data_IF_272409600576
#
_entry.id   IF_272409600576
#
_cell.length_a   1.000
_cell.length_b   1.000
_cell.length_c   1.000
_cell.angle_alpha   90.00
_cell.angle_beta   90.00
_cell.angle_gamma   90.00
#
_symmetry.space_group_name_H-M   'P 1'
#
loop_
_entity.id
_entity.type
_entity.pdbx_description
1 polymer ?
#
# COMPACT_ATOMS: atom_id res chain seq x y z
N UNK A 1 48.25 -0.80 22.69
CA UNK A 1 48.42 -1.01 20.74
C UNK A 1 46.38 -0.55 20.83
N UNK A 2 46.05 0.35 20.64
CA UNK A 2 44.37 0.78 21.43
C UNK A 2 43.46 0.22 19.98
N UNK A 3 42.61 -0.54 20.48
CA UNK A 3 41.67 -0.89 19.65
C UNK A 3 40.52 0.15 20.09
N UNK A 4 39.98 0.70 18.73
CA UNK A 4 39.11 1.77 18.82
C UNK A 4 37.76 1.43 18.13
N UNK A 5 36.80 0.84 19.36
CA UNK A 5 35.36 1.17 18.86
C UNK A 5 35.34 1.99 18.11
N UNK A 6 34.90 2.09 16.96
CA UNK A 6 34.11 2.74 16.15
C UNK A 6 32.49 2.94 16.39
N UNK A 7 32.03 4.36 16.99
CA UNK A 7 31.13 4.24 17.30
C UNK A 7 30.03 4.53 16.06
N UNK A 8 28.84 4.39 15.46
CA UNK A 8 28.50 4.91 14.57
C UNK A 8 27.64 6.23 14.94
N UNK A 9 29.05 7.57 14.12
CA UNK A 9 28.21 8.39 13.75
C UNK A 9 27.32 8.81 13.11
N UNK A 10 26.71 9.88 13.76
CA UNK A 10 25.28 10.52 12.60
C UNK A 10 25.91 10.74 11.14
N UNK A 11 25.69 10.07 10.09
CA UNK A 11 25.83 10.19 8.69
C UNK A 11 24.89 11.01 8.40
N UNK A 12 24.88 12.09 7.52
CA UNK A 12 23.48 13.53 7.12
C UNK A 12 22.74 12.80 6.62
N UNK A 13 21.34 12.74 6.45
CA UNK A 13 20.29 12.76 6.53
C UNK A 13 20.48 12.41 4.75
N UNK A 14 20.91 11.34 4.30
CA UNK A 14 20.70 10.65 2.93
C UNK A 14 19.43 10.26 2.43
N UNK A 15 18.74 10.81 1.43
CA UNK A 15 17.47 10.11 0.87
C UNK A 15 17.62 9.00 1.29
N UNK A 16 16.40 8.24 1.97
CA UNK A 16 16.00 6.64 2.10
C UNK A 16 16.07 5.90 0.54
N UNK A 17 17.12 5.05 0.76
CA UNK A 17 16.88 4.54 -0.80
C UNK A 17 15.36 4.08 -0.81
N UNK A 18 14.81 3.52 -2.11
CA UNK A 18 13.18 3.90 -2.60
C UNK A 18 12.94 2.21 -1.89
N UNK A 19 13.56 1.17 -1.20
CA UNK A 19 12.96 0.32 -0.60
C UNK A 19 12.72 0.53 0.71
N UNK A 20 13.45 1.15 1.53
CA UNK A 20 13.71 1.81 3.05
C UNK A 20 12.28 2.55 2.90
N UNK A 21 12.15 3.92 2.03
CA UNK A 21 11.10 4.60 1.95
C UNK A 21 9.70 3.83 2.04
N UNK A 22 9.46 2.76 1.08
CA UNK A 22 8.44 2.13 0.74
C UNK A 22 8.11 1.21 1.70
N UNK A 23 9.33 0.65 3.05
CA UNK A 23 8.89 0.29 4.06
C UNK A 23 8.40 0.97 5.76
N UNK A 24 9.27 1.73 5.19
CA UNK A 24 9.01 3.06 6.34
C UNK A 24 7.41 3.43 6.33
N UNK A 25 6.75 3.98 4.84
CA UNK A 25 5.63 4.31 4.82
C UNK A 25 4.45 3.17 5.23
N UNK A 26 4.79 2.03 5.37
CA UNK A 26 3.61 1.01 5.67
C UNK A 26 3.40 1.33 7.12
N UNK A 27 2.20 1.59 7.33
CA UNK A 27 1.63 1.95 8.89
C UNK A 27 2.32 1.09 10.03
N UNK A 28 2.27 -0.18 9.58
CA UNK A 28 2.43 -1.56 11.28
C UNK A 28 4.18 -1.43 10.54
N UNK A 29 4.95 -0.44 10.28
CA UNK A 29 6.31 -0.54 10.15
C UNK A 29 6.35 0.47 11.48
N UNK A 30 7.09 0.23 12.29
CA UNK A 30 8.01 0.83 13.11
C UNK A 30 8.92 1.60 13.02
N UNK A 31 9.79 0.56 12.71
CA UNK A 31 11.30 1.08 12.02
C UNK A 31 12.04 0.24 11.07
N UNK A 32 12.50 0.68 9.69
CA UNK A 32 13.20 -0.08 8.92
C UNK A 32 14.79 -0.19 9.17
N UNK A 33 15.17 -0.81 8.81
CA UNK A 33 16.68 -1.24 9.26
C UNK A 33 17.61 -1.31 7.96
N UNK A 34 18.53 -0.23 7.51
CA UNK A 34 19.24 -0.52 6.05
C UNK A 34 20.28 -1.65 6.16
N UNK A 35 20.64 -2.39 5.06
CA UNK A 35 21.59 -3.81 5.45
C UNK A 35 21.35 -4.71 5.86
N UNK A 36 20.28 -5.13 6.44
CA UNK A 36 20.36 -6.66 7.32
C UNK A 36 20.77 -7.49 6.39
N UNK A 37 21.27 -8.63 6.87
CA UNK A 37 22.28 -9.91 6.62
C UNK A 37 20.84 -10.49 6.06
N UNK A 38 21.25 -11.14 5.30
CA UNK A 38 20.53 -12.49 4.22
C UNK A 38 19.56 -13.36 4.87
N UNK A 39 20.77 -13.81 5.66
CA UNK A 39 20.45 -14.73 6.83
C UNK A 39 20.19 -14.56 8.17
N UNK A 40 18.93 -14.31 8.93
CA UNK A 40 18.71 -13.88 9.78
C UNK A 40 19.16 -14.39 11.35
N UNK A 41 20.21 -13.91 11.80
CA UNK A 41 20.81 -14.81 12.76
C UNK A 41 20.24 -14.59 14.25
N UNK A 42 20.25 -15.05 15.03
CA UNK A 42 20.28 -15.22 16.74
C UNK A 42 20.62 -13.53 17.62
N UNK A 43 21.94 -13.35 17.34
CA UNK A 43 22.94 -12.30 17.86
C UNK A 43 22.01 -11.07 16.82
N UNK A 44 21.64 -10.98 16.20
CA UNK A 44 20.74 -10.08 15.03
C UNK A 44 19.79 -9.25 15.60
N UNK A 45 18.93 -10.72 15.67
CA UNK A 45 17.79 -10.18 16.16
C UNK A 45 17.66 -9.97 17.86
N UNK A 46 18.42 -10.24 18.25
CA UNK A 46 18.91 -9.82 19.73
C UNK A 46 18.92 -8.58 19.89
N UNK A 47 20.07 -8.02 18.93
CA UNK A 47 20.82 -6.90 19.52
C UNK A 47 19.37 -5.71 18.80
N UNK A 48 18.38 -6.15 18.91
CA UNK A 48 17.67 -5.26 18.22
C UNK A 48 16.11 -5.46 19.28
N UNK A 49 16.46 -6.09 20.33
CA UNK A 49 15.40 -6.40 21.08
C UNK A 49 13.92 -7.39 20.27
N UNK A 50 14.56 -8.05 19.01
CA UNK A 50 13.13 -8.93 18.09
C UNK A 50 12.78 -9.92 18.96
N UNK A 51 11.48 -10.33 19.46
CA UNK A 51 11.29 -11.34 20.10
C UNK A 51 11.05 -12.45 18.91
N UNK A 52 10.22 -12.59 18.00
CA UNK A 52 10.35 -13.81 16.98
C UNK A 52 10.99 -12.69 15.55
N UNK A 53 10.76 -13.39 14.77
CA UNK A 53 11.03 -13.21 13.37
C UNK A 53 9.35 -14.19 12.74
N UNK A 54 9.25 -13.09 12.14
CA UNK A 54 7.93 -13.37 11.16
C UNK A 54 8.38 -13.33 9.71
N UNK A 55 8.12 -14.54 8.83
CA UNK A 55 8.04 -14.72 7.41
C UNK A 55 6.94 -15.80 6.91
N UNK A 56 7.04 -15.52 5.50
CA UNK A 56 5.80 -16.07 4.62
C UNK A 56 5.94 -18.12 4.85
N UNK A 57 5.30 -18.69 4.70
CA UNK A 57 5.12 -20.12 4.60
C UNK A 57 5.89 -20.50 3.00
N UNK A 58 6.45 -19.48 2.88
CA UNK A 58 7.36 -20.42 1.37
C UNK A 58 9.26 -21.00 1.85
N UNK A 59 9.63 -21.89 1.63
CA UNK A 59 10.96 -22.31 2.07
C UNK A 59 12.35 -21.65 1.56
N UNK A 60 12.89 -21.42 2.63
CA UNK A 60 13.80 -20.60 2.36
C UNK A 60 15.28 -21.01 2.62
N UNK A 61 16.09 -22.06 1.66
CA UNK A 61 17.48 -22.37 1.46
C UNK A 61 18.10 -21.47 1.90
N UNK A 62 19.71 -21.18 2.24
CA UNK A 62 20.70 -21.18 2.33
C UNK A 62 21.42 -21.60 1.08
N UNK A 63 22.36 -21.20 0.42
CA UNK A 63 23.18 -21.94 -0.53
C UNK A 63 24.23 -23.38 -0.58
N UNK A 64 24.11 -23.43 0.64
CA UNK A 64 24.11 -24.99 0.92
C UNK A 64 23.09 -26.37 1.02
N UNK A 65 21.83 -25.26 1.26
CA UNK A 65 20.63 -25.80 0.93
C UNK A 65 19.90 -26.45 2.11
N UNK A 66 20.15 -25.42 3.13
CA UNK A 66 19.93 -25.73 4.57
C UNK A 66 19.24 -24.36 4.80
N UNK A 67 18.22 -24.68 5.34
CA UNK A 67 16.53 -23.23 5.95
C UNK A 67 17.51 -22.51 6.78
N UNK A 68 17.30 -21.36 5.95
CA UNK A 68 17.89 -20.15 6.23
C UNK A 68 17.51 -19.09 8.10
N UNK A 69 16.20 -19.69 8.30
CA UNK A 69 15.78 -19.84 9.56
C UNK A 69 16.28 -20.81 11.05
N UNK A 70 17.12 -21.94 10.24
CA UNK A 70 17.23 -23.36 11.37
C UNK A 70 17.25 -22.70 12.86
N UNK A 71 18.14 -21.65 13.43
CA UNK A 71 18.46 -21.40 14.52
C UNK A 71 17.82 -20.94 15.37
N UNK A 72 16.84 -20.05 14.63
CA UNK A 72 15.70 -19.47 14.78
C UNK A 72 14.56 -19.70 15.07
N UNK A 73 14.40 -21.11 14.55
CA UNK A 73 13.12 -22.14 14.59
C UNK A 73 13.22 -22.80 16.07
N UNK A 74 14.79 -23.27 15.51
CA UNK A 74 15.45 -24.06 17.19
C UNK A 74 15.31 -23.69 18.21
N UNK A 75 15.42 -22.26 18.32
CA UNK A 75 15.59 -21.06 20.13
C UNK A 75 13.38 -20.90 19.71
N UNK A 76 12.74 -21.16 18.87
CA UNK A 76 11.45 -21.02 19.36
C UNK A 76 11.07 -19.50 18.86
N UNK A 77 11.79 -18.66 18.43
CA UNK A 77 11.81 -17.89 17.99
C UNK A 77 11.05 -17.17 16.79
N UNK A 78 10.44 -18.42 15.67
CA UNK A 78 9.76 -18.06 14.54
C UNK A 78 8.41 -18.09 14.24
N UNK A 79 7.80 -17.45 13.89
CA UNK A 79 6.43 -17.09 13.10
C UNK A 79 6.32 -17.43 11.96
N UNK A 80 5.49 -18.33 11.48
CA UNK A 80 4.59 -18.26 10.00
C UNK A 80 3.74 -17.42 9.84
N UNK A 81 3.29 -16.93 8.86
CA UNK A 81 2.15 -16.44 8.30
C UNK A 81 2.18 -16.55 6.88
N UNK A 82 0.58 -16.80 6.28
CA UNK A 82 0.46 -17.45 5.24
C UNK A 82 0.82 -15.94 4.33
N UNK A 83 0.45 -16.71 3.38
CA UNK A 83 1.10 -15.95 1.81
C UNK A 83 -0.13 -15.11 1.27
N UNK A 84 0.00 -13.88 0.99
CA UNK A 84 -1.37 -13.08 0.62
C UNK A 84 -1.93 -13.55 -0.78
N UNK A 85 -3.04 -14.16 -0.54
CA UNK A 85 -3.84 -14.79 -2.20
C UNK A 85 -3.96 -13.45 -3.49
N UNK A 86 -3.48 -14.15 -4.51
CA UNK A 86 -4.08 -13.41 -5.69
C UNK A 86 -3.36 -12.31 -6.11
N UNK A 87 -1.98 -12.15 -5.52
CA UNK A 87 -1.10 -11.14 -5.87
C UNK A 87 0.50 -11.69 -6.07
N UNK A 88 0.90 -11.64 -6.82
CA UNK A 88 2.45 -11.86 -7.00
C UNK A 88 3.62 -11.29 -7.51
N UNK A 89 4.26 -10.79 -7.35
CA UNK A 89 5.74 -10.17 -8.30
C UNK A 89 5.34 -10.75 -9.84
N UNK A 90 5.74 -12.52 -9.79
CA UNK A 90 5.46 -13.13 -11.24
C UNK A 90 4.04 -12.72 -11.91
N UNK A 91 2.97 -12.85 -10.98
CA UNK A 91 2.12 -12.50 -11.72
C UNK A 91 1.93 -10.97 -12.58
N UNK A 92 2.27 -10.05 -11.07
CA UNK A 92 2.27 -8.90 -11.58
C UNK A 92 3.47 -8.70 -12.57
N UNK A 93 4.64 -8.81 -13.56
CA UNK A 93 5.22 -8.64 -14.23
C UNK A 93 4.73 -9.47 -15.74
N UNK A 94 3.65 -10.32 -15.16
CA UNK A 94 3.45 -11.12 -16.64
C UNK A 94 2.06 -10.37 -17.41
N UNK A 95 1.38 -9.51 -16.22
CA UNK A 95 0.50 -8.56 -16.71
C UNK A 95 1.27 -7.28 -17.35
N UNK A 96 2.45 -7.07 -16.98
CA UNK A 96 3.06 -6.31 -17.58
C UNK A 96 3.60 -6.75 -19.05
N UNK A 97 3.95 -8.19 -19.42
CA UNK A 97 4.56 -8.50 -20.54
C UNK A 97 3.39 -9.17 -21.58
N UNK A 98 2.26 -9.61 -20.59
CA UNK A 98 1.33 -10.29 -21.93
C UNK A 98 0.37 -9.45 -22.04
N UNK A 99 0.28 -7.78 -21.35
CA UNK A 99 -0.62 -6.54 -21.50
C UNK A 99 -1.97 -7.54 -21.61
N UNK A 100 -2.39 -8.05 -20.35
CA UNK A 100 -3.93 -8.88 -20.55
C UNK A 100 -4.36 -7.80 -19.39
N UNK A 101 -6.11 -7.28 -19.56
CA UNK A 101 -6.84 -6.94 -18.18
C UNK A 101 -7.86 -7.56 -18.02
N UNK A 102 -7.57 -9.05 -17.93
CA UNK A 102 -8.15 -9.99 -17.15
C UNK A 102 -8.63 -10.09 -15.90
N UNK A 103 -7.36 -8.61 -14.87
CA UNK A 103 -7.71 -8.35 -13.71
C UNK A 103 -8.67 -7.44 -13.32
N UNK A 104 -8.80 -6.83 -14.56
CA UNK A 104 -9.19 -5.64 -14.42
C UNK A 104 -10.79 -5.86 -13.38
N UNK A 105 -11.56 -4.56 -12.72
CA UNK A 105 -12.30 -5.08 -12.00
C UNK A 105 -13.90 -4.03 -12.51
N UNK A 106 -14.55 -4.05 -13.05
CA UNK A 106 -16.08 -3.10 -13.49
C UNK A 106 -16.33 -2.63 -11.97
N UNK A 107 -16.56 -3.68 -11.41
CA UNK A 107 -17.01 -2.73 -9.89
C UNK A 107 -16.98 -3.39 -9.04
N UNK A 108 -16.09 -3.23 -8.15
CA UNK A 108 -15.56 -3.56 -6.42
C UNK A 108 -16.77 -3.75 -5.83
N UNK A 109 -17.87 -2.88 -5.63
CA UNK A 109 -19.02 -3.32 -4.98
C UNK A 109 -19.17 -4.41 -5.45
N UNK A 110 -19.84 -4.82 -6.70
CA UNK A 110 -20.45 -5.79 -7.16
C UNK A 110 -19.49 -6.89 -7.18
N UNK A 111 -18.01 -7.00 -6.67
CA UNK A 111 -17.09 -8.23 -6.89
C UNK A 111 -17.12 -8.68 -4.87
N UNK A 112 -17.08 -7.51 -4.13
CA UNK A 112 -17.49 -7.67 -2.67
C UNK A 112 -18.47 -8.02 -2.32
N UNK A 113 -19.53 -8.03 -3.34
CA UNK A 113 -21.13 -8.43 -2.68
C UNK A 113 -21.75 -9.89 -3.23
N UNK A 114 -20.47 -9.90 -3.99
CA UNK A 114 -20.20 -11.75 -4.91
C UNK A 114 -21.02 -11.62 -5.82
N UNK A 115 -21.60 -10.07 -6.81
CA UNK A 115 -22.64 -10.33 -7.83
C UNK A 115 -21.72 -10.54 -9.38
N UNK A 116 -20.14 -10.04 -9.20
CA UNK A 116 -19.31 -9.63 -10.18
C UNK A 116 -18.02 -10.77 -9.91
N UNK A 117 -17.41 -11.31 -10.97
CA UNK A 117 -16.24 -12.33 -10.99
C UNK A 117 -16.72 -13.73 -11.70
N UNK A 118 -15.65 -14.54 -11.90
CA UNK A 118 -15.81 -16.03 -12.51
C UNK A 118 -16.61 -17.05 -10.91
N UNK A 119 -16.76 -17.97 -11.55
CA UNK A 119 -17.40 -19.24 -10.87
C UNK A 119 -18.43 -19.02 -10.40
N UNK A 120 -19.06 -19.84 -9.79
CA UNK A 120 -20.44 -20.27 -8.54
C UNK A 120 -20.72 -19.15 -8.32
N UNK A 121 -22.11 -18.79 -7.63
CA UNK A 121 -22.47 -17.71 -6.59
C UNK A 121 -21.72 -17.91 -5.17
N UNK A 122 -22.00 -19.37 -4.84
CA UNK A 122 -21.34 -19.24 -3.66
C UNK A 122 -19.77 -19.15 -3.74
N UNK A 123 -18.63 -19.25 -4.61
CA UNK A 123 -17.32 -19.39 -4.72
C UNK A 123 -17.50 -17.66 -5.26
N UNK A 124 -17.91 -16.75 -5.47
CA UNK A 124 -18.17 -15.37 -6.03
C UNK A 124 -18.47 -14.56 -4.54
N UNK A 125 -19.35 -15.19 -3.58
CA UNK A 125 -19.45 -14.51 -2.33
C UNK A 125 -18.34 -15.06 -1.63
N UNK A 126 -17.95 -16.28 -1.64
CA UNK A 126 -16.62 -16.66 -0.78
C UNK A 126 -15.48 -15.54 -0.86
N UNK A 127 -15.43 -15.29 -1.88
CA UNK A 127 -14.17 -14.54 -2.54
C UNK A 127 -14.50 -13.14 -2.26
N UNK A 128 -15.89 -12.15 -2.24
CA UNK A 128 -15.90 -10.73 -1.93
C UNK A 128 -15.88 -10.74 -0.25
N UNK A 129 -16.31 -11.91 0.59
CA UNK A 129 -16.25 -11.77 1.26
C UNK A 129 -14.23 -11.94 2.11
N UNK A 130 -13.57 -12.23 1.47
CA UNK A 130 -12.26 -12.74 1.43
C UNK A 130 -11.65 -11.52 1.26
N UNK A 131 -11.75 -10.80 -0.22
CA UNK A 131 -11.77 -9.25 -0.09
C UNK A 131 -12.14 -8.07 0.72
N UNK A 132 -13.39 -8.36 1.38
CA UNK A 132 -13.72 -7.48 2.42
C UNK A 132 -13.00 -7.54 3.45
N UNK A 133 -12.72 -8.66 4.43
CA UNK A 133 -12.07 -8.88 5.29
C UNK A 133 -10.74 -8.23 5.05
N UNK A 134 -9.77 -8.82 3.89
CA UNK A 134 -8.26 -8.06 3.63
C UNK A 134 -8.61 -6.56 3.55
N UNK A 135 -9.48 -5.66 3.02
CA UNK A 135 -9.73 -4.36 3.39
C UNK A 135 -9.80 -3.76 4.81
N UNK A 136 -10.78 -4.54 5.73
CA UNK A 136 -10.70 -4.66 6.94
C UNK A 136 -9.27 -4.63 7.68
N UNK A 137 -8.32 -5.53 7.66
CA UNK A 137 -7.64 -5.56 8.23
C UNK A 137 -6.56 -4.56 7.83
N UNK A 138 -6.49 -3.98 6.59
CA UNK A 138 -5.62 -3.07 6.16
C UNK A 138 -5.94 -1.46 6.62
N UNK A 139 -7.42 -1.68 6.35
CA UNK A 139 -7.73 -0.24 7.06
C UNK A 139 -7.69 -0.26 8.69
N UNK A 140 -6.81 -1.25 9.06
CA UNK A 140 -6.71 -0.91 10.81
C UNK A 140 -5.52 0.42 11.13
N UNK A 141 -5.49 0.53 12.53
CA UNK A 141 -4.69 1.71 12.86
C UNK A 141 -3.10 0.87 12.99
N UNK A 142 -1.99 1.70 13.22
CA UNK A 142 -0.59 1.40 12.95
C UNK A 142 -0.92 0.08 13.98
N UNK A 143 -1.69 -0.26 15.44
CA UNK A 143 -1.57 -1.42 16.01
C UNK A 143 -1.99 -2.95 15.62
N UNK A 144 -2.70 -2.71 14.26
CA UNK A 144 -3.64 -3.32 13.54
C UNK A 144 -4.74 -4.02 14.59
N UNK A 145 -4.97 -3.58 15.64
CA UNK A 145 -6.07 -3.98 16.22
C UNK A 145 -7.13 -2.93 16.58
N UNK A 146 -7.49 -2.21 16.07
CA UNK A 146 -8.36 -0.50 15.86
C UNK A 146 -8.93 -0.47 14.45
N UNK A 147 -9.86 0.15 14.22
CA UNK A 147 -10.01 0.98 13.13
C UNK A 147 -8.86 1.98 12.82
N UNK A 148 -8.20 2.51 11.74
CA UNK A 148 -7.77 3.82 11.58
C UNK A 148 -7.57 4.53 10.43
N UNK A 149 -8.24 3.79 9.47
CA UNK A 149 -8.73 4.62 7.67
C UNK A 149 -10.23 4.55 8.01
N UNK A 150 -10.66 5.39 7.22
CA UNK A 150 -11.57 5.31 6.64
C UNK A 150 -12.17 4.82 5.43
N UNK A 151 -12.82 3.97 4.64
CA UNK A 151 -13.40 3.69 3.59
C UNK A 151 -14.28 3.95 3.11
N UNK A 152 -14.96 4.70 1.71
CA UNK A 152 -15.79 4.61 1.22
C UNK A 152 -16.14 4.54 -0.46
N UNK A 153 -16.95 4.30 -0.76
CA UNK A 153 -17.47 3.98 -2.28
C UNK A 153 -17.83 5.06 -2.56
N UNK A 154 -17.64 5.93 -3.85
CA UNK A 154 -18.52 6.90 -4.76
C UNK A 154 -18.90 6.20 -5.79
N UNK A 155 -20.33 6.20 -5.77
CA UNK A 155 -20.82 5.88 -7.50
C UNK A 155 -21.74 6.56 -7.87
N UNK A 156 -21.38 6.74 -9.35
CA UNK A 156 -22.17 7.48 -10.03
C UNK A 156 -21.92 6.70 -11.22
N UNK A 157 -22.17 7.55 -12.54
CA UNK A 157 -22.61 7.52 -14.26
C UNK A 157 -20.88 6.77 -14.72
N UNK A 158 -20.74 6.16 -15.54
CA UNK A 158 -19.15 6.34 -16.46
C UNK A 158 -19.17 7.67 -16.76
N UNK A 159 -19.57 8.41 -17.49
CA UNK A 159 -19.91 9.47 -17.90
C UNK A 159 -19.26 10.75 -16.71
N UNK A 160 -19.28 10.47 -15.74
CA UNK A 160 -19.52 11.02 -14.63
C UNK A 160 -17.88 10.61 -13.93
N UNK A 161 -17.71 9.24 -14.23
CA UNK A 161 -16.34 9.12 -13.67
C UNK A 161 -15.24 9.18 -14.59
N UNK A 162 -15.02 9.48 -15.64
CA UNK A 162 -14.15 9.80 -16.99
C UNK A 162 -14.23 11.42 -17.68
N UNK A 163 -15.61 11.81 -17.57
CA UNK A 163 -15.65 13.07 -18.49
C UNK A 163 -15.18 14.50 -17.29
N UNK A 164 -14.90 15.22 -17.89
CA UNK A 164 -14.53 17.14 -17.27
C UNK A 164 -15.91 17.56 -17.65
N UNK A 165 -17.16 16.86 -18.26
CA UNK A 165 -17.71 17.91 -18.27
C UNK A 165 -19.04 17.54 -17.25
N UNK A 166 -19.12 16.68 -16.97
CA UNK A 166 -20.24 15.41 -16.43
C UNK A 166 -20.21 16.09 -14.96
N UNK A 167 -21.44 16.92 -13.90
CA UNK A 167 -21.77 17.44 -12.90
C UNK A 167 -22.16 16.49 -12.03
N UNK A 168 -22.48 14.63 -12.22
CA UNK A 168 -22.98 14.49 -11.51
C UNK A 168 -22.46 14.16 -9.60
N UNK A 169 -23.73 14.73 -8.84
CA UNK A 169 -23.41 14.23 -7.28
C UNK A 169 -22.88 13.09 -7.24
N UNK A 170 -23.29 11.91 -7.51
CA UNK A 170 -23.28 10.56 -7.52
C UNK A 170 -23.26 10.24 -5.98
N UNK A 171 -23.13 9.01 -5.28
CA UNK A 171 -23.28 8.78 -3.98
C UNK A 171 -22.52 8.00 -3.44
N UNK A 172 -22.33 8.38 -1.69
CA UNK A 172 -20.75 8.17 -0.83
C UNK A 172 -21.69 7.35 -0.20
N UNK A 173 -21.11 5.94 -0.25
CA UNK A 173 -20.88 4.77 0.83
C UNK A 173 -20.17 4.69 1.43
N UNK A 174 -20.59 4.59 2.89
CA UNK A 174 -19.66 4.00 4.02
C UNK A 174 -19.17 2.68 4.09
N UNK A 175 -18.16 1.87 3.44
CA UNK A 175 -18.06 1.19 3.89
C UNK A 175 -17.06 0.60 5.18
N UNK A 176 -16.13 1.20 5.78
CA UNK A 176 -15.64 1.23 7.32
C UNK A 176 -15.24 2.23 7.65
N UNK A 177 -16.09 2.52 8.95
CA UNK A 177 -15.72 3.90 9.72
C UNK A 177 -14.03 3.80 10.89
N UNK A 178 -13.20 4.17 10.54
CA UNK A 178 -11.84 4.50 10.57
C UNK A 178 -11.98 5.54 12.19
N UNK A 179 -11.12 7.22 11.99
CA UNK A 179 -11.05 7.74 13.18
C UNK A 179 -12.14 8.74 12.70
N UNK A 180 -12.20 9.08 11.51
CA UNK A 180 -12.89 10.53 11.30
C UNK A 180 -12.00 11.45 11.73
N UNK A 181 -11.75 13.13 10.81
CA UNK A 181 -11.73 14.18 11.27
C UNK A 181 -11.97 14.46 12.56
N UNK A 182 -10.48 14.64 13.05
CA UNK A 182 -10.81 15.34 14.62
C UNK A 182 -10.89 16.75 14.62
N UNK A 183 -11.00 17.43 15.69
CA UNK A 183 -11.46 18.38 15.72
C UNK A 183 -10.28 19.77 15.71
N UNK A 184 -10.67 21.04 14.28
CA UNK A 184 -9.45 21.59 13.88
C UNK A 184 -8.74 21.24 12.87
N UNK A 185 -8.77 19.71 12.72
CA UNK A 185 -7.83 19.17 11.51
C UNK A 185 -8.67 19.61 10.57
N UNK A 186 -7.49 20.01 9.55
CA UNK A 186 -7.69 20.13 8.25
C UNK A 186 -8.35 19.46 7.23
N UNK A 187 -9.52 19.14 6.73
CA UNK A 187 -9.53 18.13 5.52
C UNK A 187 -8.87 18.31 4.18
N UNK A 188 -7.92 17.53 3.95
CA UNK A 188 -7.44 17.69 2.34
C UNK A 188 -7.08 16.58 1.72
N UNK A 189 -7.47 16.65 0.36
CA UNK A 189 -8.19 15.61 -0.60
C UNK A 189 -6.71 15.23 -1.89
N UNK A 190 -6.54 14.72 -1.84
CA UNK A 190 -5.63 14.11 -3.24
C UNK A 190 -6.27 12.88 -4.10
N UNK A 191 -5.69 12.45 -5.58
CA UNK A 191 -6.80 11.51 -6.09
C UNK A 191 -5.17 11.14 -7.09
N UNK A 192 -5.95 9.65 -8.06
CA UNK A 192 -4.75 9.34 -8.69
C UNK A 192 -5.34 7.81 -9.14
N UNK A 193 -4.80 7.33 -9.71
CA UNK A 193 -4.51 5.90 -10.54
C UNK A 193 -3.92 5.55 -9.13
N UNK A 194 -2.41 5.43 -8.61
CA UNK A 194 -1.98 4.82 -7.57
C UNK A 194 -1.49 3.41 -8.23
N UNK A 195 -1.42 3.29 -9.67
CA UNK A 195 -1.08 2.02 -10.14
C UNK A 195 0.53 1.54 -9.86
N UNK A 196 0.92 0.27 -9.25
CA UNK A 196 2.11 0.09 -8.88
C UNK A 196 2.47 1.07 -8.06
N UNK A 197 1.57 1.13 -6.94
CA UNK A 197 2.36 2.07 -5.50
C UNK A 197 3.87 2.27 -5.20
N UNK A 198 4.16 2.98 -5.54
CA UNK A 198 5.55 3.30 -5.56
C UNK A 198 5.98 4.39 -4.46
N UNK A 199 7.32 4.60 -4.28
CA UNK A 199 8.31 5.80 -3.93
C UNK A 199 7.72 7.27 -4.36
N UNK A 200 7.54 7.19 -5.20
CA UNK A 200 6.93 8.51 -6.35
C UNK A 200 5.29 8.85 -5.49
N UNK A 201 4.47 8.10 -5.40
CA UNK A 201 3.47 8.16 -4.47
C UNK A 201 3.25 8.50 -3.05
N UNK A 202 4.34 7.69 -2.87
CA UNK A 202 4.78 7.42 -1.18
C UNK A 202 5.59 9.31 -0.63
N UNK A 203 6.44 9.61 -1.43
CA UNK A 203 6.70 10.73 -1.15
C UNK A 203 5.73 12.18 -1.32
N UNK A 204 5.63 11.69 -2.52
CA UNK A 204 3.82 13.10 -2.71
C UNK A 204 3.21 12.62 -1.42
N UNK A 205 2.50 12.17 -0.94
CA UNK A 205 1.74 12.21 0.03
C UNK A 205 2.50 12.15 1.38
N UNK A 206 3.78 12.21 1.66
CA UNK A 206 4.50 12.35 2.92
C UNK A 206 4.93 14.21 2.84
N UNK A 207 4.77 15.00 1.63
CA UNK A 207 4.91 16.38 1.30
C UNK A 207 3.60 16.61 1.35
N UNK A 208 2.32 16.31 1.27
CA UNK A 208 0.94 16.51 1.60
C UNK A 208 1.54 17.24 2.78
N UNK A 209 1.39 15.94 3.69
CA UNK A 209 1.31 16.60 5.23
C UNK A 209 2.21 17.29 5.86
N UNK A 210 3.48 17.61 5.04
CA UNK A 210 4.87 18.25 5.34
C UNK A 210 3.98 19.97 5.04
N UNK A 211 3.98 20.25 3.68
CA UNK A 211 2.76 21.22 3.59
C UNK A 211 2.08 21.99 4.56
N UNK A 212 0.86 20.77 4.77
CA UNK A 212 -0.13 20.97 6.17
C UNK A 212 0.23 21.40 7.63
N UNK A 213 1.73 20.40 7.68
CA UNK A 213 2.75 20.75 9.08
C UNK A 213 2.96 22.11 8.95
N UNK A 214 3.37 22.65 7.86
CA UNK A 214 3.92 24.34 7.96
C UNK A 214 3.01 25.16 7.82
N UNK A 215 1.68 25.05 7.23
CA UNK A 215 0.92 25.91 7.18
C UNK A 215 0.22 25.81 8.80
N UNK A 216 0.11 24.66 9.27
CA UNK A 216 -0.18 24.62 10.67
C UNK A 216 0.66 25.25 11.71
N UNK A 217 2.12 25.26 11.92
CA UNK A 217 2.93 25.76 12.32
C UNK A 217 2.96 27.24 12.87
N UNK A 218 2.73 28.07 11.31
CA UNK A 218 2.21 30.00 11.09
C UNK A 218 0.77 30.17 12.10
N UNK A 219 -0.02 28.57 12.04
CA UNK A 219 -1.14 29.05 12.82
C UNK A 219 -1.27 28.67 14.00
N UNK A 220 0.10 28.61 14.92
CA UNK A 220 0.40 27.53 16.02
C UNK A 220 -0.49 26.69 17.13
N UNK A 221 -0.88 25.78 16.16
CA UNK A 221 -0.99 24.36 15.88
C UNK A 221 0.03 23.64 16.90
N UNK A 222 1.23 23.49 16.85
CA UNK A 222 2.35 23.27 17.44
C UNK A 222 2.95 23.64 18.39
N UNK A 223 1.73 24.88 19.29
CA UNK A 223 2.76 25.83 20.15
C UNK A 223 2.74 24.23 21.79
N UNK A 224 3.19 24.65 22.85
CA UNK A 224 3.22 24.09 23.94
C UNK A 224 1.56 23.75 24.65
N UNK A 225 0.74 25.14 24.37
CA UNK A 225 -0.79 24.85 24.87
C UNK A 225 -1.44 25.08 24.33
N UNK A 226 -1.72 24.78 23.12
CA UNK A 226 -2.54 23.79 21.45
C UNK A 226 -2.18 22.46 21.53
N UNK A 227 -1.01 22.10 22.07
CA UNK A 227 -0.66 20.35 22.25
C UNK A 227 -1.05 19.98 23.72
N UNK A 228 -1.19 20.81 24.72
CA UNK A 228 -1.09 20.25 25.94
C UNK A 228 -3.08 20.14 26.20
N UNK A 229 -3.51 21.20 25.46
CA UNK A 229 -5.19 21.34 25.21
C UNK A 229 -5.71 19.85 24.35
N UNK A 230 -4.83 19.77 23.21
CA UNK A 230 -5.34 18.44 22.62
C UNK A 230 -5.06 17.14 23.54
N UNK A 231 -3.79 17.20 24.33
CA UNK A 231 -3.84 16.27 25.56
C UNK A 231 -4.73 16.20 26.25
N UNK A 232 -5.05 17.39 26.98
CA UNK A 232 -6.41 17.20 28.25
C UNK A 232 -7.16 16.58 27.57
N UNK A 233 -7.81 16.69 25.93
CA UNK A 233 -9.06 15.83 25.14
C UNK A 233 -9.31 14.51 25.10
N UNK A 234 -7.68 14.41 25.54
CA UNK A 234 -7.26 12.83 24.76
C UNK A 234 -5.94 12.60 24.23
N UNK A 235 -5.81 12.36 23.04
CA UNK A 235 -4.27 12.35 22.07
C UNK A 235 -3.95 13.72 21.83
N UNK A 236 -3.20 13.70 21.63
CA UNK A 236 -2.15 14.46 20.34
C UNK A 236 -2.36 14.13 19.29
N UNK A 237 -3.07 15.23 18.27
CA UNK A 237 -2.70 14.46 16.21
C UNK A 237 -2.38 15.77 15.50
N UNK A 238 -1.98 15.58 14.10
CA UNK A 238 -1.53 16.32 13.53
C UNK A 238 -2.88 16.65 12.59
N UNK A 239 -2.07 18.31 11.89
CA UNK A 239 -3.09 19.29 11.84
C UNK A 239 -3.52 18.53 10.71
N UNK A 240 -3.52 17.58 9.64
CA UNK A 240 -4.33 17.31 8.41
C UNK A 240 -4.88 15.90 8.52
N UNK A 241 -6.04 15.98 8.15
CA UNK A 241 -6.57 14.64 7.62
C UNK A 241 -7.19 14.20 6.28
N UNK A 242 -5.99 13.36 5.65
CA UNK A 242 -6.02 13.06 4.23
C UNK A 242 -6.75 11.67 3.35
N UNK A 243 -7.47 12.52 2.70
CA UNK A 243 -8.95 11.72 1.85
C UNK A 243 -7.96 11.01 0.50
N UNK A 244 -7.89 10.09 0.07
CA UNK A 244 -7.58 9.58 -0.82
C UNK A 244 -8.53 9.04 -2.15
N UNK A 245 -8.63 9.82 -3.33
CA UNK A 245 -9.38 9.20 -3.95
C UNK A 245 -8.48 8.44 -5.07
N UNK A 246 -9.52 6.75 -5.34
CA UNK A 246 -9.04 5.96 -6.10
C UNK A 246 -9.52 5.58 -7.38
N UNK A 247 -9.26 6.36 -8.44
CA UNK A 247 -9.56 6.10 -9.72
C UNK A 247 -9.71 4.42 -9.69
N UNK A 248 -10.98 4.21 -10.64
CA UNK A 248 -11.71 2.66 -11.06
C UNK A 248 -10.80 2.53 -12.38
N UNK A 249 -10.88 1.29 -12.45
CA UNK A 249 -9.83 0.60 -13.69
C UNK A 249 -10.19 1.02 -14.85
N UNK A 250 -11.67 1.53 -15.30
CA UNK A 250 -11.90 1.37 -16.71
C UNK A 250 -11.24 3.42 -17.23
N UNK A 251 -11.79 3.96 -16.08
CA UNK A 251 -11.43 5.26 -16.35
C UNK A 251 -9.98 5.41 -16.44
N UNK A 252 -8.61 4.63 -15.60
CA UNK A 252 -7.18 4.93 -15.88
C UNK A 252 -6.87 4.00 -16.87
N UNK A 253 -7.41 3.00 -17.99
CA UNK A 253 -7.13 2.49 -19.01
C UNK A 253 -7.62 3.44 -20.20
N UNK A 254 -9.31 3.53 -19.63
CA UNK A 254 -9.28 4.95 -21.13
C UNK A 254 -8.33 6.23 -21.51
N UNK A 255 -7.59 6.42 -20.13
CA UNK A 255 -6.26 7.41 -20.42
C UNK A 255 -5.04 7.07 -20.75
N UNK A 256 -4.53 6.07 -20.13
CA UNK A 256 -2.98 5.00 -20.31
C UNK A 256 -3.37 4.31 -21.35
N UNK A 257 -4.67 3.43 -21.77
CA UNK A 257 -4.53 2.67 -22.71
C UNK A 257 -3.68 1.26 -22.20
N UNK A 258 -3.62 0.50 -23.18
CA UNK A 258 -2.74 -0.57 -23.17
C UNK A 258 -3.31 -1.55 -22.14
N UNK A 259 -2.75 -2.03 -21.06
CA UNK A 259 -3.13 -2.93 -20.39
C UNK A 259 -3.11 -2.01 -18.78
N UNK A 260 -3.19 -0.83 -18.56
CA UNK A 260 -3.17 -0.05 -17.48
C UNK A 260 -4.41 0.43 -16.81
N UNK A 261 -4.99 -0.25 -15.58
CA UNK A 261 -3.82 -0.47 -14.74
C UNK A 261 -3.05 -1.60 -14.58
N UNK A 262 -1.84 -1.96 -14.28
CA UNK A 262 -1.23 -3.11 -14.00
C UNK A 262 -1.92 -3.95 -12.95
N UNK A 263 -1.89 -3.13 -11.44
CA UNK A 263 -2.48 -3.57 -10.41
C UNK A 263 -4.36 -3.01 -10.59
N UNK A 264 -5.12 -3.89 -10.35
CA UNK A 264 -6.62 -3.30 -10.19
C UNK A 264 -7.06 -2.64 -9.00
N UNK A 265 -8.29 -1.96 -8.69
CA UNK A 265 -8.55 -1.26 -7.89
C UNK A 265 -8.23 -2.04 -6.63
N UNK A 266 -9.34 -3.03 -6.21
CA UNK A 266 -8.85 -3.65 -5.02
C UNK A 266 -7.22 -3.53 -4.66
N UNK A 267 -6.13 -3.74 -5.39
CA UNK A 267 -5.15 -3.93 -5.37
C UNK A 267 -4.42 -2.84 -5.11
N UNK A 268 -4.76 -1.72 -5.83
CA UNK A 268 -4.64 -0.40 -5.47
C UNK A 268 -5.12 0.70 -4.17
N UNK A 269 -5.90 0.36 -4.08
CA UNK A 269 -6.93 0.74 -2.84
C UNK A 269 -6.15 -0.09 -1.36
N UNK A 270 -5.53 -1.25 -1.61
CA UNK A 270 -5.15 -2.15 0.01
C UNK A 270 -3.57 -0.92 -0.25
N UNK A 271 -2.75 -0.72 -1.67
CA UNK A 271 -1.74 -0.43 -1.08
C UNK A 271 -1.79 1.04 -0.81
N UNK A 272 -2.44 1.69 -1.24
CA UNK A 272 -2.76 3.39 -0.73
C UNK A 272 -3.49 2.89 1.13
N UNK A 273 -3.90 1.88 1.39
CA UNK A 273 -4.30 2.05 2.69
C UNK A 273 -3.33 1.42 3.70
N UNK A 274 -2.63 0.79 3.13
CA UNK A 274 -1.06 0.34 4.15
C UNK A 274 -0.28 1.92 4.18
N UNK A 275 -0.39 2.96 3.57
CA UNK A 275 0.49 3.95 3.34
C UNK A 275 -0.20 4.50 4.96
N UNK A 276 0.78 4.99 6.09
CA UNK A 276 0.47 5.64 7.05
C UNK A 276 0.54 6.97 7.06
N UNK A 277 0.48 7.83 5.96
CA UNK A 277 0.21 9.18 5.30
C UNK A 277 -1.03 9.84 5.22
N UNK A 278 -1.97 8.76 5.35
CA UNK A 278 -3.42 8.73 4.83
C UNK A 278 -4.26 8.41 5.44
N UNK A 279 -5.32 9.13 5.78
CA UNK A 279 -6.28 8.89 6.85
C UNK A 279 -7.76 8.32 6.84
N UNK A 280 -8.16 8.45 4.69
CA UNK A 280 -9.16 8.16 4.24
C UNK A 280 -9.13 7.86 2.75
N UNK A 281 -9.87 6.46 2.24
CA UNK A 281 -9.84 5.98 0.90
C UNK A 281 -11.09 6.15 0.84
N UNK A 282 -11.49 6.56 -0.72
CA UNK A 282 -12.53 6.84 -1.56
C UNK A 282 -12.36 5.85 -2.74
N UNK A 283 -12.71 4.40 -2.74
CA UNK A 283 -12.61 3.79 -4.08
C UNK A 283 -13.42 4.46 -5.09
N UNK A 284 -13.58 4.48 -6.52
CA UNK A 284 -14.21 4.66 -7.33
C UNK A 284 -14.26 6.51 -8.09
N UNK A 285 -13.08 7.03 -7.24
CA UNK A 285 -13.51 8.48 -7.30
C UNK A 285 -13.08 9.02 -8.62
N UNK A 286 -13.80 9.79 -9.24
CA UNK A 286 -13.47 10.47 -10.57
C UNK A 286 -12.10 10.78 -10.84
N UNK A 287 -11.99 10.99 -12.30
CA UNK A 287 -10.65 11.57 -13.01
C UNK A 287 -10.81 13.22 -12.82
N UNK A 288 -11.60 13.50 -12.80
CA UNK A 288 -12.03 15.18 -12.44
C UNK A 288 -12.74 15.12 -11.39
N UNK A 289 -11.75 16.01 -10.15
CA UNK A 289 -12.75 16.26 -9.06
C UNK A 289 -13.76 17.75 -8.88
N UNK A 290 -14.62 17.46 -9.85
CA UNK A 290 -15.89 18.36 -10.51
C UNK A 290 -16.38 19.10 -8.87
N UNK A 291 -16.68 20.25 -9.30
CA UNK A 291 -17.16 21.32 -8.16
C UNK A 291 -18.74 20.15 -6.82
N UNK A 292 -18.99 19.74 -7.98
CA UNK A 292 -20.30 18.91 -7.29
C UNK A 292 -19.85 17.88 -6.67
N UNK A 293 -18.85 16.97 -7.17
CA UNK A 293 -17.92 16.24 -6.56
C UNK A 293 -16.89 16.41 -4.74
N UNK A 294 -16.65 17.58 -5.02
CA UNK A 294 -15.66 18.32 -3.77
C UNK A 294 -16.47 18.59 -2.59
N UNK A 295 -18.05 19.07 -3.34
CA UNK A 295 -19.01 19.86 -1.90
C UNK A 295 -19.86 18.91 -1.56
N UNK A 296 -19.70 17.93 -2.11
CA UNK A 296 -20.64 16.34 -1.44
C UNK A 296 -19.72 15.50 -1.04
N UNK A 297 -18.16 15.53 -0.96
CA UNK A 297 -17.57 15.15 -0.21
C UNK A 297 -17.90 14.79 1.41
N UNK A 298 -17.84 13.20 1.92
CA UNK A 298 -18.40 13.01 3.06
C UNK A 298 -18.05 13.94 4.58
N UNK A 299 -16.75 14.34 4.35
CA UNK A 299 -16.15 15.72 5.30
C UNK A 299 -16.42 17.44 4.93
N UNK A 300 -17.73 17.44 3.90
CA UNK A 300 -17.44 18.91 3.50
C UNK A 300 -16.67 19.37 2.34
N UNK A 301 -16.24 19.97 2.01
CA UNK A 301 -15.33 20.71 0.82
C UNK A 301 -14.56 20.56 1.77
N UNK A 302 -13.12 19.98 0.73
CA UNK A 302 -11.95 19.92 1.85
C UNK A 302 -10.85 21.47 1.38
N UNK A 303 -10.26 22.05 2.57
CA UNK A 303 -9.52 23.05 2.88
C UNK A 303 -8.74 22.88 1.76
N UNK A 304 -8.02 22.04 1.46
CA UNK A 304 -7.30 21.88 -0.11
C UNK A 304 -7.28 20.61 -0.91
N UNK A 305 -7.41 20.74 -1.86
CA UNK A 305 -7.09 19.67 -3.16
C UNK A 305 -5.05 19.78 -3.79
N UNK A 306 -4.63 18.12 -3.20
CA UNK A 306 -3.45 18.67 -3.54
C UNK A 306 -3.12 17.62 -4.78
N UNK A 307 -2.09 17.89 -5.50
CA UNK A 307 -1.27 16.98 -6.82
C UNK A 307 -0.35 17.17 -6.92
N UNK A 308 0.39 16.31 -7.42
CA UNK A 308 1.86 16.70 -7.89
C UNK A 308 2.10 17.22 -9.47
N UNK A 309 3.36 17.36 -9.90
CA UNK A 309 3.42 17.47 -11.14
C UNK A 309 3.58 16.64 -11.69
N UNK A 310 1.98 16.22 -12.71
CA UNK A 310 1.58 15.48 -13.70
C UNK A 310 2.52 15.84 -14.67
N UNK A 311 4.20 14.45 -15.14
CA UNK A 311 4.57 14.59 -16.59
C UNK A 311 4.37 13.37 -17.03
N UNK A 312 3.84 12.47 -16.69
CA UNK A 312 3.51 11.20 -17.42
C UNK A 312 2.51 11.09 -18.31
N UNK A 313 1.56 11.99 -18.56
CA UNK A 313 0.10 11.80 -19.38
C UNK A 313 -0.25 13.51 -20.14
N UNK A 314 0.22 13.94 -21.08
CA UNK A 314 -0.37 15.15 -21.70
C UNK A 314 -1.91 15.24 -21.79
N UNK A 315 -2.68 15.91 -20.76
CA UNK A 315 -4.11 15.88 -20.75
C UNK A 315 -4.81 16.75 -22.23
N UNK A 316 -5.09 16.45 -22.59
CA UNK A 316 -6.30 17.28 -23.42
C UNK A 316 -6.71 18.60 -22.63
N UNK A 317 -7.34 18.69 -21.31
CA UNK A 317 -7.20 19.67 -20.52
C UNK A 317 -6.73 19.91 -18.89
N UNK A 318 -7.66 20.55 -18.39
CA UNK A 318 -6.76 20.32 -16.84
C UNK A 318 -8.26 20.17 -16.24
N UNK A 319 -7.98 18.53 -15.32
CA UNK A 319 -8.92 18.09 -14.55
C UNK A 319 -8.60 18.83 -13.18
N UNK A 320 -8.12 20.12 -12.93
CA UNK A 320 -7.99 20.31 -11.35
C UNK A 320 -8.72 21.98 -11.73
N UNK A 321 -9.55 22.19 -12.46
CA UNK A 321 -9.93 23.41 -13.02
C UNK A 321 -11.15 24.15 -11.64
N UNK A 322 -11.90 22.71 -11.32
CA UNK A 322 -12.77 23.61 -10.02
C UNK A 322 -12.35 23.54 -8.89
N UNK A 323 -10.95 22.95 -8.40
CA UNK A 323 -10.53 23.02 -7.34
C UNK A 323 -9.43 24.33 -7.57
N UNK A 324 -9.42 24.72 -8.88
CA UNK A 324 -8.55 26.08 -8.74
C UNK A 324 -9.31 27.44 -8.62
N UNK A 325 -10.45 27.18 -9.13
CA UNK A 325 -11.13 28.70 -9.18
C UNK A 325 -11.85 28.27 -8.11
N UNK A 326 -12.38 27.13 -6.93
CA UNK A 326 -12.41 27.80 -5.37
C UNK A 326 -11.14 27.97 -4.74
N UNK A 327 -9.62 28.25 -5.41
CA UNK A 327 -8.69 28.68 -4.47
C UNK A 327 -8.23 27.48 -3.46
N UNK A 328 -8.55 26.29 -3.74
CA UNK A 328 -8.23 25.47 -2.79
C UNK A 328 -7.39 24.23 -3.38
N UNK A 329 -6.84 24.92 -5.13
CA UNK A 329 -5.71 23.96 -5.93
C UNK A 329 -4.39 24.30 -4.55
N UNK A 330 -3.41 22.97 -4.71
CA UNK A 330 -2.14 22.96 -4.24
C UNK A 330 -1.20 22.32 -5.33
N UNK A 331 -0.14 22.82 -5.15
CA UNK A 331 0.85 22.03 -6.35
C UNK A 331 1.86 21.42 -5.41
N UNK A 332 2.43 20.33 -4.99
CA UNK A 332 3.46 19.68 -4.76
C UNK A 332 4.34 19.48 -5.70
N UNK A 333 5.24 20.28 -5.53
CA UNK A 333 6.79 20.62 -6.52
C UNK A 333 7.62 19.53 -6.90
N UNK A 334 8.59 19.46 -7.10
CA UNK A 334 9.49 18.05 -7.39
C UNK A 334 9.94 17.55 -6.15
N UNK A 335 10.59 16.49 -6.18
CA UNK A 335 10.93 15.80 -5.09
C UNK A 335 11.76 14.52 -5.35
N UNK A 336 12.99 13.68 -4.50
CA UNK A 336 13.55 12.86 -5.06
C UNK A 336 12.88 11.75 -5.89
N UNK A 337 12.00 11.24 -5.92
CA UNK A 337 11.11 10.33 -6.88
C UNK A 337 10.22 11.05 -7.63
N UNK A 338 10.14 11.98 -7.65
CA UNK A 338 8.79 12.00 -9.02
C UNK A 338 9.40 11.62 -10.61
N UNK A 339 10.05 11.27 -10.56
CA UNK A 339 10.42 10.60 -12.12
C UNK A 339 9.93 8.79 -11.74
N UNK A 340 10.00 8.40 -10.30
CA UNK A 340 9.26 6.92 -9.77
C UNK A 340 7.76 6.68 -9.93
N UNK A 341 7.28 6.07 -11.70
CA UNK A 341 5.78 6.16 -11.52
C UNK A 341 5.88 4.92 -12.40
N UNK A 342 4.85 4.21 -12.62
CA UNK A 342 4.08 2.61 -12.89
C UNK A 342 4.52 2.60 -14.14
N UNK A 343 4.50 3.64 -15.49
CA UNK A 343 5.14 3.71 -16.54
C UNK A 343 6.85 3.54 -16.65
N UNK A 344 7.49 4.28 -16.04
CA UNK A 344 9.45 4.19 -15.58
C UNK A 344 9.29 2.67 -14.91
N UNK A 345 8.68 2.21 -14.03
CA UNK A 345 8.85 0.91 -13.58
C UNK A 345 8.42 -0.26 -14.48
N UNK A 346 7.33 -0.28 -14.98
CA UNK A 346 6.90 -0.92 -16.30
C UNK A 346 8.48 -0.96 -17.72
N UNK A 347 8.72 -0.22 -17.94
CA UNK A 347 10.13 0.21 -18.78
C UNK A 347 11.43 -0.23 -17.72
N UNK A 348 11.54 0.27 -16.66
CA UNK A 348 12.44 -0.55 -16.16
C UNK A 348 12.18 -1.93 -16.30
N UNK A 349 11.38 -2.65 -16.07
CA UNK A 349 11.27 -4.29 -15.52
C UNK A 349 11.70 -4.59 -17.38
N UNK A 350 10.72 -4.02 -18.53
CA UNK A 350 11.06 -4.44 -19.81
C UNK A 350 12.26 -4.77 -20.51
N UNK A 351 13.12 -3.42 -19.93
CA UNK A 351 14.32 -3.75 -20.28
C UNK A 351 15.45 -4.77 -19.88
N UNK A 352 14.28 -5.42 -18.16
CA UNK A 352 15.16 -6.91 -17.99
C UNK A 352 14.70 -7.87 -17.96
N UNK A 353 13.91 -8.01 -19.62
CA UNK A 353 12.56 -9.01 -19.96
C UNK A 353 13.71 -10.08 -20.11
N UNK A 354 15.01 -10.43 -20.45
CA UNK A 354 15.62 -11.97 -20.82
C UNK A 354 15.90 -12.22 -19.18
N UNK A 355 16.37 -11.50 -18.27
CA UNK A 355 16.76 -11.50 -17.07
C UNK A 355 15.64 -12.51 -16.38
N UNK A 356 14.35 -11.52 -16.15
CA UNK A 356 12.94 -12.06 -15.90
C UNK A 356 12.40 -13.40 -16.50
N UNK A 357 13.08 -13.94 -17.49
CA UNK A 357 12.66 -15.30 -18.26
C UNK A 357 13.41 -16.21 -18.14
N UNK A 358 14.74 -15.84 -17.38
CA UNK A 358 15.70 -16.80 -17.26
C UNK A 358 15.46 -17.05 -15.57
N UNK A 359 14.98 -15.65 -14.57
CA UNK A 359 14.43 -16.24 -13.66
C UNK A 359 12.81 -17.00 -13.29
N UNK A 360 12.00 -16.90 -13.97
CA UNK A 360 11.10 -17.21 -14.18
C UNK A 360 11.18 -19.27 -14.20
N UNK A 361 12.14 -19.55 -15.47
CA UNK A 361 13.04 -20.79 -15.40
C UNK A 361 13.45 -21.12 -13.95
N UNK A 362 14.32 -20.62 -13.58
CA UNK A 362 14.96 -20.66 -12.02
C UNK A 362 14.15 -20.75 -10.90
N UNK A 363 12.61 -20.06 -10.78
CA UNK A 363 12.14 -19.80 -10.37
C UNK A 363 11.02 -21.32 -9.91
N UNK A 364 10.90 -22.20 -11.28
CA UNK A 364 10.00 -23.34 -11.66
C UNK A 364 10.62 -24.50 -11.29
N UNK A 365 11.62 -23.91 -11.39
CA UNK A 365 12.82 -25.61 -11.02
C UNK A 365 12.70 -25.26 -9.12
N UNK A 366 12.84 -24.27 -8.87
CA UNK A 366 12.89 -23.98 -7.28
C UNK A 366 11.58 -24.33 -6.58
N UNK A 367 10.39 -24.38 -7.81
CA UNK A 367 9.05 -24.92 -6.88
C UNK A 367 8.72 -25.97 -6.50
N UNK A 368 9.44 -26.68 -7.69
CA UNK A 368 9.78 -28.36 -7.60
C UNK A 368 10.40 -28.54 -6.47
N UNK A 369 11.51 -27.99 -6.19
CA UNK A 369 12.84 -28.46 -5.30
C UNK A 369 11.78 -28.33 -3.99
N UNK A 370 11.16 -26.83 -3.83
CA UNK A 370 10.30 -26.62 -3.01
C UNK A 370 9.11 -27.39 -1.57
N UNK A 371 8.79 -28.37 -3.04
CA UNK A 371 7.47 -29.07 -3.20
C UNK A 371 8.04 -30.30 -2.95
N UNK A 372 9.35 -30.66 -3.63
CA UNK A 372 9.75 -32.12 -2.85
C UNK A 372 10.52 -32.48 -1.50
N UNK A 373 11.09 -30.84 -0.76
CA UNK A 373 11.75 -30.98 0.62
C UNK A 373 10.24 -30.54 1.17
N UNK A 374 9.10 -29.92 1.55
CA UNK A 374 8.00 -30.10 2.17
C UNK A 374 7.86 -31.58 2.37
N UNK A 375 7.72 -32.32 0.96
CA UNK A 375 7.12 -33.39 1.41
C UNK A 375 8.00 -34.41 1.97
N UNK A 376 9.21 -34.28 2.61
CA UNK A 376 10.32 -34.79 3.08
C UNK A 376 10.15 -34.36 4.22
N UNK A 377 10.01 -32.66 4.53
CA UNK A 377 9.85 -32.67 6.03
C UNK A 377 7.97 -33.31 6.55
N UNK A 378 7.19 -33.35 5.56
CA UNK A 378 6.06 -33.57 5.98
C UNK A 378 5.92 -35.67 6.52
N UNK A 379 6.80 -36.23 5.54
CA UNK A 379 7.01 -37.33 5.92
C UNK A 379 7.81 -37.66 7.32
N UNK A 380 9.20 -36.93 7.88
CA UNK A 380 9.92 -36.79 9.28
C UNK A 380 9.16 -36.22 10.24
N UNK A 381 8.01 -35.17 9.96
CA UNK A 381 7.22 -35.16 11.53
C UNK A 381 6.30 -36.25 11.49
N UNK A 382 5.91 -37.11 10.58
CA UNK A 382 4.75 -38.14 10.64
C UNK A 382 5.84 -39.39 11.88
N UNK A 383 7.36 -39.10 11.05
CA UNK A 383 7.99 -40.44 11.84
C UNK A 383 8.49 -39.89 12.71
N UNK A 384 8.50 -38.87 13.30
CA UNK A 384 8.55 -38.42 14.64
C UNK A 384 7.18 -38.42 15.72
N UNK A 385 6.84 -38.42 15.20
CA UNK A 385 4.73 -38.88 15.76
C UNK A 385 4.72 -40.17 15.82
N UNK A 386 4.77 -40.95 14.69
CA UNK A 386 4.96 -42.30 15.56
C UNK A 386 6.36 -43.14 16.41
N UNK A 387 7.04 -42.70 16.13
CA UNK A 387 8.14 -42.92 17.32
C UNK A 387 7.48 -42.58 18.31
N UNK A 388 7.39 -41.36 18.62
CA UNK A 388 6.68 -40.72 20.09
C UNK A 388 5.84 -41.70 19.89
N UNK A 389 4.86 -41.83 19.38
CA UNK A 389 3.63 -42.93 20.02
C UNK A 389 4.19 -43.52 20.17
N UNK A 390 5.27 -44.75 19.76
CA UNK A 390 5.91 -45.97 20.36
C UNK A 390 6.69 -46.37 21.77
N UNK A 391 6.80 -45.20 21.90
CA UNK A 391 7.87 -44.70 22.99
C UNK A 391 6.68 -44.57 24.31
N UNK A 392 5.32 -44.20 24.12
CA UNK A 392 4.90 -44.37 25.66
C UNK A 392 3.64 -46.04 25.52
#
# INVERSE_FOLDING_TARGET
>A
MNGTSAQPSDHPRLTPLPRLAATDACRWVTRSVGHAPYVTSLPYISHYGCRYVVHGDDITSDSDGNDCYRFVKEAGRFKVVKRSPGISTTDLVGRMLLCTRTHFIRSLENVLSGKEGNGTEEERRALGQQMMERIRLYATDETAKAPGVDVWFWSASLEARAQDTEEEKGSFRQLLKGTGPKPGQRVVYVDGGFDLFCSGHIEFLRRVLEAENELARGDGWFSEQAVDERKGKGNDYGPAFVVVGVHDDEVINQWKGVNYPIMNQFERGLCVLQCKYINSVIFSAPFTPTKTYLTSLPYGLPDAVYHGSTSFMPLTYDPYVAPKNLGIYREIGEHPFSHVNAGQIVQRIMKSRELYEARQRAKGVKAEVEAAARQRELLEEEQRKKEAERAV
#
